data_IF_449620596930
#
_entry.id   IF_449620596930
#
_cell.length_a   1.000
_cell.length_b   1.000
_cell.length_c   1.000
_cell.angle_alpha   90.00
_cell.angle_beta   90.00
_cell.angle_gamma   90.00
#
_symmetry.space_group_name_H-M   'P 1'
#
loop_
_entity.id
_entity.type
_entity.pdbx_description
1 polymer ?
#
# COMPACT_ATOMS: atom_id res chain seq x y z
N UNK A 1 -17.50 26.52 -44.02
CA UNK A 1 -17.35 24.54 -43.69
C UNK A 1 -16.68 25.05 -42.01
N UNK A 2 -17.45 24.20 -41.49
CA UNK A 2 -16.94 23.82 -39.88
C UNK A 2 -15.68 23.19 -39.61
N UNK A 3 -14.35 23.37 -39.86
CA UNK A 3 -13.64 22.56 -39.21
C UNK A 3 -13.76 22.57 -37.41
N UNK A 4 -14.47 21.59 -37.23
CA UNK A 4 -14.27 20.82 -36.12
C UNK A 4 -14.31 19.50 -36.07
N UNK A 5 -13.30 18.81 -35.88
CA UNK A 5 -13.54 17.20 -35.83
C UNK A 5 -11.95 17.03 -35.13
N UNK A 6 -12.67 16.72 -33.65
CA UNK A 6 -12.15 15.24 -33.16
C UNK A 6 -10.31 15.79 -32.33
N UNK A 7 -9.95 16.73 -31.26
CA UNK A 7 -9.82 16.50 -30.48
C UNK A 7 -10.52 16.26 -29.38
N UNK A 8 -10.45 14.93 -29.29
CA UNK A 8 -11.58 14.01 -27.98
C UNK A 8 -10.44 13.11 -27.67
N UNK A 9 -9.86 13.71 -26.75
CA UNK A 9 -9.96 13.46 -25.29
C UNK A 9 -9.30 11.84 -25.33
N UNK A 10 -7.76 11.30 -25.77
CA UNK A 10 -7.06 10.21 -25.17
C UNK A 10 -6.40 10.75 -23.60
N UNK A 11 -7.23 10.85 -22.83
CA UNK A 11 -6.49 10.96 -21.61
C UNK A 11 -6.46 9.33 -20.95
N UNK A 12 -5.78 9.05 -21.56
CA UNK A 12 -4.97 7.90 -21.48
C UNK A 12 -4.70 7.81 -19.68
N UNK A 13 -5.64 7.71 -19.33
CA UNK A 13 -5.60 7.75 -17.68
C UNK A 13 -4.48 6.37 -17.23
N UNK A 14 -3.52 6.79 -17.58
CA UNK A 14 -2.33 5.93 -17.08
C UNK A 14 -1.95 5.90 -15.74
N UNK A 15 -2.03 4.40 -14.78
CA UNK A 15 -1.26 4.89 -13.28
C UNK A 15 0.02 4.49 -13.39
N UNK A 16 1.05 4.58 -12.39
CA UNK A 16 2.44 4.39 -12.29
C UNK A 16 2.28 2.78 -11.71
N UNK A 17 2.59 2.05 -12.36
CA UNK A 17 2.74 0.08 -11.88
C UNK A 17 4.05 0.50 -10.51
N UNK A 18 3.31 -0.78 -9.62
CA UNK A 18 4.57 -0.69 -8.54
C UNK A 18 4.24 -2.46 -8.89
N UNK A 19 5.52 -3.85 -8.82
CA UNK A 19 5.76 -4.99 -8.65
C UNK A 19 4.62 -5.31 -7.77
N UNK A 20 3.84 -6.05 -7.67
CA UNK A 20 2.49 -6.76 -6.69
C UNK A 20 1.08 -6.53 -6.80
N UNK A 21 0.64 -6.71 -6.08
CA UNK A 21 -1.11 -6.79 -5.74
C UNK A 21 -1.37 -5.39 -5.61
N UNK A 22 -1.86 -4.68 -6.28
CA UNK A 22 -2.39 -2.99 -6.87
C UNK A 22 -3.72 -3.14 -6.85
N UNK A 23 -4.70 -2.13 -6.23
CA UNK A 23 -6.08 -2.10 -6.74
C UNK A 23 -6.45 -0.90 -8.19
N UNK A 24 -6.88 -1.19 -9.01
CA UNK A 24 -7.16 -0.38 -10.01
C UNK A 24 -8.26 0.63 -9.34
N UNK A 25 -8.10 2.09 -10.19
CA UNK A 25 -8.74 2.96 -9.65
C UNK A 25 -10.07 3.07 -10.51
N UNK A 26 -10.07 2.66 -11.51
CA UNK A 26 -10.82 3.03 -12.36
C UNK A 26 -12.23 1.75 -11.95
N UNK A 27 -11.87 0.60 -11.32
CA UNK A 27 -13.07 -0.27 -11.00
C UNK A 27 -13.12 -1.22 -10.07
N UNK A 28 -11.90 -0.50 -9.33
CA UNK A 28 -12.03 -0.64 -7.59
C UNK A 28 -11.55 -2.67 -7.28
N UNK A 29 -11.24 -3.32 -8.74
CA UNK A 29 -10.43 -4.54 -8.73
C UNK A 29 -8.90 -4.86 -8.74
N UNK A 30 -8.14 -5.64 -7.76
CA UNK A 30 -7.23 -6.33 -7.14
C UNK A 30 -6.52 -6.63 -8.68
N UNK A 31 -4.89 -6.96 -9.01
CA UNK A 31 -4.54 -6.96 -9.99
C UNK A 31 -3.34 -7.10 -9.78
N UNK A 32 -2.67 -8.18 -10.35
CA UNK A 32 -1.29 -8.39 -9.55
C UNK A 32 -0.24 -8.12 -11.25
N UNK A 33 0.34 -6.55 -10.88
CA UNK A 33 1.06 -6.37 -11.77
C UNK A 33 2.34 -7.09 -11.58
N UNK A 34 3.46 -6.95 -12.97
CA UNK A 34 4.24 -7.33 -13.08
C UNK A 34 5.37 -6.75 -13.24
N UNK A 35 6.73 -7.34 -12.90
CA UNK A 35 8.13 -6.33 -13.06
C UNK A 35 8.22 -5.56 -14.04
N UNK A 36 7.88 -6.04 -15.24
CA UNK A 36 7.79 -5.25 -16.59
C UNK A 36 7.06 -4.75 -16.94
N UNK A 37 6.01 -4.18 -16.21
CA UNK A 37 5.24 -3.28 -16.13
C UNK A 37 5.34 -2.34 -15.40
N UNK A 38 5.76 -1.26 -16.17
CA UNK A 38 6.58 0.32 -15.39
C UNK A 38 4.88 1.30 -15.11
N UNK A 39 4.41 1.31 -16.44
CA UNK A 39 2.92 1.83 -16.48
C UNK A 39 1.99 1.36 -17.11
N UNK A 40 0.64 1.51 -17.09
CA UNK A 40 -0.34 0.58 -17.40
C UNK A 40 -1.62 1.75 -18.02
N UNK A 41 -2.27 1.46 -19.28
CA UNK A 41 -3.24 2.28 -19.33
C UNK A 41 -4.28 1.02 -19.15
N UNK A 42 -5.55 1.61 -18.75
CA UNK A 42 -7.33 1.26 -19.01
C UNK A 42 -7.63 0.63 -20.54
N UNK A 43 -8.28 -0.52 -20.76
CA UNK A 43 -9.08 -0.94 -22.35
C UNK A 43 -10.37 -0.08 -22.04
N UNK A 44 -10.68 0.49 -23.52
CA UNK A 44 -12.21 1.26 -23.31
C UNK A 44 -12.87 0.13 -23.63
N UNK A 45 -12.34 -0.74 -24.27
CA UNK A 45 -13.15 -2.39 -24.53
C UNK A 45 -13.99 -2.92 -23.56
N UNK A 46 -13.09 -3.22 -22.96
CA UNK A 46 -12.67 -4.27 -21.50
C UNK A 46 -12.13 -3.62 -20.00
N UNK A 47 -13.35 -3.08 -19.07
CA UNK A 47 -12.83 -2.52 -18.46
C UNK A 47 -12.22 -3.17 -17.30
N UNK A 48 -12.25 -4.76 -17.22
CA UNK A 48 -11.60 -5.81 -16.33
C UNK A 48 -9.73 -5.77 -17.05
N UNK A 49 -9.49 -5.22 -18.14
CA UNK A 49 -8.45 -5.49 -18.87
C UNK A 49 -7.53 -4.18 -18.48
N UNK A 50 -6.20 -4.63 -18.30
CA UNK A 50 -4.71 -3.67 -18.85
C UNK A 50 -4.03 -3.99 -19.19
N UNK A 51 -3.16 -2.56 -20.30
CA UNK A 51 -2.30 -2.77 -20.86
C UNK A 51 -0.89 -2.46 -20.70
N UNK A 52 0.07 -3.13 -20.17
CA UNK A 52 0.91 -3.08 -19.83
C UNK A 52 2.19 -1.98 -20.87
N UNK A 53 2.72 -1.36 -20.28
CA UNK A 53 3.80 -0.08 -20.70
C UNK A 53 5.57 -0.62 -20.29
N UNK A 54 6.28 -0.79 -21.11
CA UNK A 54 7.99 -0.70 -20.63
C UNK A 54 8.46 -0.01 -21.36
N UNK A 55 8.77 1.14 -20.86
CA UNK A 55 9.87 2.18 -21.46
C UNK A 55 8.98 3.47 -22.09
N UNK A 56 7.57 3.47 -21.72
CA UNK A 56 7.02 3.74 -23.03
C UNK A 56 6.26 3.27 -24.30
N UNK A 57 7.00 1.62 -24.31
CA UNK A 57 6.24 1.14 -25.43
C UNK A 57 5.54 0.04 -24.38
N UNK A 58 3.95 -0.31 -25.13
CA UNK A 58 3.42 -1.55 -25.42
C UNK A 58 4.16 -3.02 -25.21
N UNK A 59 3.92 -3.29 -24.14
CA UNK A 59 5.03 -4.96 -24.18
C UNK A 59 3.90 -6.01 -24.86
N UNK A 60 2.88 -5.73 -24.90
CA UNK A 60 1.66 -6.65 -25.48
C UNK A 60 1.41 -7.99 -24.56
N UNK A 61 1.29 -7.32 -23.13
CA UNK A 61 1.41 -7.93 -22.21
C UNK A 61 0.04 -7.59 -21.30
N UNK A 62 -0.89 -8.33 -21.12
CA UNK A 62 -2.09 -7.96 -20.98
C UNK A 62 -2.07 -8.83 -19.50
N UNK A 63 -2.85 -7.37 -18.71
CA UNK A 63 -3.44 -8.02 -16.85
C UNK A 63 -4.68 -7.71 -17.03
N UNK A 64 -5.22 -8.89 -16.40
CA UNK A 64 -6.67 -9.36 -15.59
C UNK A 64 -7.03 -8.91 -14.26
N UNK A 65 -8.12 -8.81 -13.55
CA UNK A 65 -8.51 -8.92 -12.18
C UNK A 65 -8.10 -10.20 -11.54
N UNK A 66 -7.12 -10.38 -10.31
CA UNK A 66 -6.69 -11.36 -9.58
C UNK A 66 -8.11 -12.20 -9.32
N UNK A 67 -8.16 -13.26 -9.60
CA UNK A 67 -9.58 -14.48 -8.90
C UNK A 67 -9.80 -14.23 -7.12
N UNK A 68 -10.97 -14.94 -6.90
CA UNK A 68 -11.34 -15.06 -5.59
C UNK A 68 -10.08 -15.58 -4.88
N UNK A 69 -9.45 -16.80 -5.07
CA UNK A 69 -8.77 -17.17 -4.33
C UNK A 69 -7.10 -16.18 -4.49
N UNK A 70 -6.98 -15.65 -5.07
CA UNK A 70 -6.01 -15.06 -5.03
C UNK A 70 -5.86 -13.61 -4.40
N UNK A 71 -7.43 -12.80 -4.67
CA UNK A 71 -7.79 -11.71 -3.64
C UNK A 71 -7.68 -12.18 -2.05
N UNK A 72 -8.42 -13.21 -1.82
CA UNK A 72 -8.55 -14.01 -0.47
C UNK A 72 -6.88 -14.16 0.35
N UNK A 73 -6.29 -14.73 -0.76
CA UNK A 73 -4.70 -15.37 -0.17
C UNK A 73 -3.76 -13.86 -0.04
N UNK A 74 -4.41 -12.85 -0.74
CA UNK A 74 -3.78 -11.57 -0.62
C UNK A 74 -4.44 -11.00 0.74
N UNK A 75 -5.39 -10.95 0.96
CA UNK A 75 -6.22 -10.33 2.45
C UNK A 75 -5.52 -10.92 3.58
N UNK A 76 -5.59 -12.54 3.84
CA UNK A 76 -5.05 -13.28 4.70
C UNK A 76 -3.54 -12.99 4.71
N UNK A 77 -2.57 -12.44 3.86
CA UNK A 77 -1.19 -12.51 3.91
C UNK A 77 -1.48 -11.08 4.18
N UNK A 78 -1.94 -9.83 4.36
CA UNK A 78 -2.04 -8.70 4.94
C UNK A 78 -2.29 -8.66 6.40
N UNK A 79 -3.39 -9.61 6.65
CA UNK A 79 -3.58 -9.54 8.04
C UNK A 79 -2.86 -10.15 8.88
N UNK A 80 -1.97 -11.37 8.39
CA UNK A 80 -1.06 -11.72 9.03
C UNK A 80 -0.07 -10.98 9.37
N UNK A 81 0.08 -10.39 8.28
CA UNK A 81 1.77 -9.31 8.06
C UNK A 81 1.09 -7.74 9.62
N UNK A 82 0.03 -7.63 9.32
CA UNK A 82 -0.28 -6.66 10.43
C UNK A 82 -0.73 -7.39 11.71
N UNK A 83 -0.43 -8.38 11.76
CA UNK A 83 -1.01 -8.97 13.81
C UNK A 83 0.47 -9.27 13.81
N UNK A 84 1.38 -9.58 12.90
CA UNK A 84 2.91 -9.83 13.22
C UNK A 84 3.41 -8.30 13.69
N UNK A 85 3.11 -7.07 12.65
CA UNK A 85 3.76 -5.86 13.38
C UNK A 85 3.12 -5.22 14.31
N UNK A 86 1.69 -5.47 14.87
CA UNK A 86 1.49 -4.83 16.03
C UNK A 86 2.21 -5.85 17.29
N UNK A 87 1.99 -7.11 17.43
CA UNK A 87 2.82 -7.98 18.35
C UNK A 87 4.06 -7.75 18.43
N UNK A 88 5.03 -7.29 16.95
CA UNK A 88 6.35 -7.04 17.53
C UNK A 88 6.62 -5.61 18.24
N UNK A 89 5.71 -4.53 17.90
CA UNK A 89 5.22 -3.46 18.19
C UNK A 89 5.10 -3.19 20.01
N UNK A 90 4.13 -4.16 20.59
CA UNK A 90 3.68 -4.46 21.85
C UNK A 90 4.94 -5.01 22.64
N UNK A 91 5.83 -6.02 21.78
CA UNK A 91 6.97 -6.40 22.54
C UNK A 91 7.83 -5.43 23.04
N UNK A 92 8.15 -4.73 21.83
CA UNK A 92 8.95 -3.70 21.89
C UNK A 92 9.02 -2.62 22.99
N UNK A 93 7.78 -2.03 23.08
CA UNK A 93 6.92 -1.45 24.06
C UNK A 93 7.41 -2.25 25.36
N UNK A 94 7.15 -3.05 25.71
CA UNK A 94 6.72 -4.40 27.00
C UNK A 94 8.60 -4.05 27.09
N UNK A 95 9.29 -4.64 26.53
CA UNK A 95 10.58 -4.72 26.29
C UNK A 95 11.63 -3.35 26.87
N UNK A 96 10.42 -1.85 26.11
CA UNK A 96 11.20 -0.62 26.85
C UNK A 96 11.50 -0.18 28.50
N UNK A 97 12.22 0.15 28.33
CA UNK A 97 12.30 0.67 29.98
C UNK A 97 11.48 1.45 30.43
N UNK A 98 10.62 1.09 31.75
CA UNK A 98 9.65 2.05 32.02
C UNK A 98 10.04 3.08 32.56
N UNK A 99 10.43 4.60 32.78
CA UNK A 99 10.50 5.91 33.82
C UNK A 99 9.56 5.96 34.34
N UNK A 100 9.47 5.71 35.92
CA UNK A 100 8.52 6.42 36.51
C UNK A 100 9.32 7.95 38.06
N UNK A 101 8.83 8.76 37.15
CA UNK A 101 8.52 9.97 38.31
C UNK A 101 7.89 10.12 39.25
N UNK A 102 8.57 9.98 40.38
CA UNK A 102 7.91 9.86 41.76
C UNK A 102 8.59 10.98 42.84
N UNK A 103 7.59 11.39 43.94
CA UNK A 103 8.06 12.42 44.59
C UNK A 103 8.93 11.43 45.69
N UNK A 104 10.09 11.54 45.72
CA UNK A 104 10.99 11.45 47.15
C UNK A 104 10.64 12.53 48.28
N UNK A 105 11.02 11.73 49.41
CA UNK A 105 11.50 13.01 50.40
C UNK A 105 12.72 12.11 50.98
N UNK A 106 13.72 13.47 50.76
CA UNK A 106 15.05 13.67 51.29
C UNK A 106 14.94 14.21 52.56
N UNK A 107 15.74 14.13 53.75
CA UNK A 107 15.61 15.11 54.83
C UNK A 107 14.62 15.92 54.82
N UNK A 108 13.14 16.31 54.31
CA UNK A 108 12.14 16.98 54.94
C UNK A 108 11.97 17.48 53.65
N UNK A 109 12.51 17.47 52.85
CA UNK A 109 12.12 18.38 51.51
C UNK A 109 11.48 17.12 50.15
N UNK A 110 10.60 17.70 50.07
CA UNK A 110 9.92 16.49 48.58
C UNK A 110 10.89 17.04 47.12
N UNK A 111 11.49 16.11 46.54
CA UNK A 111 12.30 16.12 45.68
C UNK A 111 11.62 14.73 44.37
N UNK A 112 11.98 15.48 43.12
CA UNK A 112 11.62 14.17 41.84
C UNK A 112 12.76 13.45 41.63
N UNK A 113 12.41 11.82 42.21
CA UNK A 113 13.00 11.38 41.53
C UNK A 113 12.59 10.67 40.29
N UNK A 114 13.48 9.52 39.33
CA UNK A 114 13.22 9.07 38.52
C UNK A 114 13.30 7.87 38.36
N UNK A 115 13.06 6.57 38.17
CA UNK A 115 13.07 5.34 38.75
C UNK A 115 13.09 4.47 37.48
N UNK A 116 13.58 3.72 36.87
CA UNK A 116 14.02 3.13 35.06
C UNK A 116 13.47 1.48 35.96
N UNK A 117 12.59 1.12 35.35
CA UNK A 117 12.62 -0.26 35.25
C UNK A 117 12.21 -1.32 33.96
N UNK A 118 13.49 -2.17 34.08
CA UNK A 118 14.06 -2.98 32.68
C UNK A 118 13.16 -4.28 32.36
#
# INVERSE_FOLDING_TARGET
MKFFYLLLGSAILTGCSTVGYQTAGHNGKLYYLPTQCEKYSYSYDDPDTLYCYHKGIATGQVVTPADSQQVENYYRQQEANRQAWANLNESLKNSAPKTTNTNCYNYGYATNCTSTTY
#
